data_IF_368629811246
#
_entry.id   IF_368629811246
#
_cell.length_a   1.000
_cell.length_b   1.000
_cell.length_c   1.000
_cell.angle_alpha   90.00
_cell.angle_beta   90.00
_cell.angle_gamma   90.00
#
_symmetry.space_group_name_H-M   'P 1'
#
loop_
_entity.id
_entity.type
_entity.pdbx_description
1 polymer ?
#
# COMPACT_ATOMS: atom_id res chain seq x y z
N UNK A 1 15.99 2.59 0.31
CA UNK A 1 15.03 2.24 2.07
C UNK A 1 14.06 3.72 2.09
N UNK A 2 13.20 4.16 1.16
CA UNK A 2 12.17 4.90 1.13
C UNK A 2 10.68 4.45 2.04
N UNK A 3 9.96 5.37 2.07
CA UNK A 3 8.58 5.10 2.65
C UNK A 3 7.52 5.62 1.63
N UNK A 4 6.45 4.77 1.41
CA UNK A 4 5.11 5.19 0.58
C UNK A 4 4.42 5.32 1.44
N UNK A 5 3.66 5.88 2.38
CA UNK A 5 2.70 6.22 2.72
C UNK A 5 1.08 6.59 1.79
N UNK A 6 0.67 5.82 1.37
CA UNK A 6 -0.33 5.57 0.42
C UNK A 6 -1.59 5.77 1.08
N UNK A 7 -2.11 6.06 2.34
CA UNK A 7 -3.54 6.50 2.88
C UNK A 7 -2.54 7.04 4.51
N UNK A 8 -3.01 8.22 5.09
CA UNK A 8 -3.22 8.78 6.14
C UNK A 8 -4.34 9.10 6.74
N UNK A 9 -5.17 9.04 7.71
CA UNK A 9 -6.56 9.00 8.02
C UNK A 9 -7.51 9.29 7.33
N UNK A 10 -7.76 9.21 6.24
CA UNK A 10 -8.33 8.96 5.07
C UNK A 10 -7.68 8.38 3.45
N UNK A 11 -8.72 7.84 3.02
CA UNK A 11 -8.88 7.43 1.97
C UNK A 11 -8.83 7.76 0.90
N UNK A 12 -7.40 7.54 -0.06
CA UNK A 12 -7.50 8.83 -1.36
C UNK A 12 -8.42 8.49 -2.55
N UNK A 13 -8.46 9.80 -2.94
CA UNK A 13 -9.91 10.12 -4.00
C UNK A 13 -9.47 9.87 -5.36
N UNK A 14 -8.15 9.23 -5.68
CA UNK A 14 -7.47 8.46 -6.19
C UNK A 14 -6.24 7.61 -5.98
N UNK A 15 -6.54 6.41 -6.49
CA UNK A 15 -4.70 5.67 -6.59
C UNK A 15 -3.42 5.98 -6.65
N UNK A 16 -2.65 6.43 -5.38
CA UNK A 16 -1.49 6.90 -5.76
C UNK A 16 -0.80 5.70 -6.95
N UNK A 17 0.16 6.26 -7.95
CA UNK A 17 1.03 5.99 -8.20
C UNK A 17 2.44 5.30 -7.91
N UNK A 18 3.24 4.71 -7.72
CA UNK A 18 4.53 4.17 -7.34
C UNK A 18 5.74 3.23 -8.01
N UNK A 19 6.16 4.01 -8.98
CA UNK A 19 7.24 3.45 -9.92
C UNK A 19 8.64 3.30 -9.64
N UNK A 20 8.91 2.93 -8.17
CA UNK A 20 10.14 2.47 -7.99
C UNK A 20 10.10 1.55 -7.02
N UNK A 21 9.32 1.45 -6.32
CA UNK A 21 9.34 0.25 -5.25
C UNK A 21 10.13 -0.79 -5.02
N UNK A 22 11.15 -0.75 -4.32
CA UNK A 22 11.82 -2.30 -4.19
C UNK A 22 11.45 -3.40 -2.79
N UNK A 23 11.02 -4.31 -3.03
CA UNK A 23 10.66 -5.30 -1.86
C UNK A 23 11.61 -5.66 -1.07
N UNK A 24 11.70 -6.24 0.39
CA UNK A 24 12.69 -5.77 1.23
C UNK A 24 13.32 -4.79 1.33
N UNK A 25 13.87 -3.44 0.83
CA UNK A 25 14.39 -2.44 1.00
C UNK A 25 13.13 -1.40 1.47
N UNK A 26 12.52 -0.94 0.73
CA UNK A 26 11.29 -0.08 1.02
C UNK A 26 9.96 -0.60 1.47
N UNK A 27 9.52 0.31 2.22
CA UNK A 27 7.85 0.05 2.76
C UNK A 27 6.63 0.92 2.14
N UNK A 28 5.37 0.29 2.40
CA UNK A 28 4.60 0.65 1.97
C UNK A 28 3.44 1.14 3.21
N UNK A 29 3.63 2.40 3.98
CA UNK A 29 2.30 2.41 4.73
C UNK A 29 1.40 3.37 4.58
N UNK A 30 0.51 2.71 5.12
CA UNK A 30 -0.46 3.18 5.92
C UNK A 30 -1.30 3.16 7.06
N UNK A 31 -2.00 4.73 7.18
CA UNK A 31 -1.87 4.99 8.82
C UNK A 31 -3.31 5.49 9.18
N UNK A 32 -3.81 5.39 10.03
CA UNK A 32 -5.19 6.15 10.53
C UNK A 32 -6.38 5.40 10.58
N UNK A 33 -6.43 4.54 9.78
CA UNK A 33 -7.31 3.78 8.78
C UNK A 33 -7.90 2.70 10.12
N UNK A 34 -7.48 2.63 10.91
CA UNK A 34 -6.86 1.21 12.10
C UNK A 34 -7.43 -0.06 11.45
N UNK A 35 -6.79 -0.54 10.21
CA UNK A 35 -6.53 -1.78 9.57
C UNK A 35 -5.15 -1.91 9.56
N UNK A 36 -5.07 -3.52 9.29
CA UNK A 36 -4.17 -4.28 9.12
C UNK A 36 -3.94 -5.00 7.76
N UNK A 37 -2.55 -5.79 7.63
CA UNK A 37 -2.29 -6.81 6.34
C UNK A 37 -3.56 -7.26 5.56
N UNK A 38 -4.15 -8.25 6.50
CA UNK A 38 -5.41 -9.03 6.35
C UNK A 38 -6.71 -8.32 5.65
N UNK A 39 -6.25 -6.73 5.65
CA UNK A 39 -7.96 -6.07 5.47
C UNK A 39 -7.50 -5.35 3.92
N UNK A 40 -6.08 -5.73 3.42
CA UNK A 40 -5.63 -5.05 2.12
C UNK A 40 -6.10 -6.29 1.04
N UNK A 41 -6.89 -5.36 -0.12
CA UNK A 41 -6.71 -6.69 -1.32
C UNK A 41 -5.44 -6.14 -1.93
N UNK A 42 -4.43 -7.11 -2.48
CA UNK A 42 -3.45 -7.37 -3.53
C UNK A 42 -3.64 -8.04 -4.32
N UNK A 43 -4.18 -7.14 -5.81
CA UNK A 43 -4.20 -8.23 -6.91
C UNK A 43 -3.24 -7.28 -8.21
N UNK A 44 -3.06 -8.70 -8.50
CA UNK A 44 -1.82 -8.85 -10.14
C UNK A 44 -2.96 -8.31 -11.25
N UNK A 45 -2.77 -6.67 -11.38
CA UNK A 45 -3.30 -5.80 -13.05
C UNK A 45 -2.01 -5.98 -14.40
N UNK A 46 -2.06 -7.22 -15.38
CA UNK A 46 -0.84 -7.00 -16.05
C UNK A 46 0.87 -7.12 -15.04
N UNK A 47 1.81 -6.26 -15.49
CA UNK A 47 2.90 -6.09 -14.81
C UNK A 47 2.81 -5.54 -13.67
N UNK A 48 1.97 -5.16 -12.91
CA UNK A 48 1.82 -4.01 -11.73
C UNK A 48 0.86 -4.59 -10.90
N UNK A 49 0.50 -4.17 -9.89
CA UNK A 49 -0.03 -4.73 -8.80
C UNK A 49 -0.72 -3.38 -8.04
N UNK A 50 -1.96 -3.75 -7.88
CA UNK A 50 -3.23 -3.00 -7.65
C UNK A 50 -3.43 -3.77 -5.48
N UNK A 51 -2.99 -1.95 -4.79
CA UNK A 51 -3.57 -2.44 -3.76
C UNK A 51 -5.12 -1.74 -2.99
N UNK A 52 -5.80 -2.41 -2.68
CA UNK A 52 -6.73 -1.78 -2.25
C UNK A 52 -7.38 -1.68 -0.92
N UNK A 53 -8.58 -0.85 -0.24
CA UNK A 53 -9.28 -1.82 0.83
C UNK A 53 -10.55 -1.40 0.70
N UNK A 54 -11.41 -2.67 0.45
CA UNK A 54 -12.57 -3.23 -0.11
C UNK A 54 -12.68 -2.85 -1.19
N UNK A 55 -13.49 -1.67 -1.85
CA UNK A 55 -13.81 -1.18 -3.28
C UNK A 55 -12.58 0.04 -3.64
N UNK A 56 -12.32 0.47 -3.00
CA UNK A 56 -11.64 1.83 -2.46
C UNK A 56 -9.71 1.55 -2.76
N UNK A 57 -9.48 1.96 -4.12
CA UNK A 57 -7.99 1.85 -4.52
C UNK A 57 -7.24 2.56 -3.97
N UNK A 58 -5.98 2.32 -3.05
CA UNK A 58 -5.00 2.60 -2.22
C UNK A 58 -4.19 3.29 -3.09
N UNK A 59 -3.20 2.44 -3.64
CA UNK A 59 -1.85 2.34 -4.26
C UNK A 59 -2.05 1.43 -5.66
N UNK A 60 -1.05 1.86 -6.86
CA UNK A 60 -0.60 1.29 -8.11
C UNK A 60 0.88 1.15 -7.87
N UNK A 61 1.22 -0.21 -7.95
CA UNK A 61 2.81 -0.41 -7.54
C UNK A 61 3.43 -0.81 -9.25
N UNK A 62 4.15 -0.31 -10.31
CA UNK A 62 4.45 -0.56 -10.91
C UNK A 62 5.27 -1.53 -11.43
N UNK A 63 5.49 -2.61 -12.45
CA UNK A 63 6.56 -3.69 -12.85
C UNK A 63 6.96 -4.37 -11.20
N UNK A 64 5.66 -4.17 -10.42
CA UNK A 64 5.91 -5.38 -8.97
C UNK A 64 4.50 -6.59 -9.25
N UNK A 65 5.19 -7.72 -8.96
CA UNK A 65 4.51 -9.01 -8.59
C UNK A 65 3.49 -8.65 -7.61
N UNK A 66 2.48 -9.12 -7.66
CA UNK A 66 1.74 -9.54 -6.40
C UNK A 66 1.89 -10.37 -5.62
N UNK A 67 2.40 -11.15 -5.49
CA UNK A 67 2.82 -12.73 -5.29
C UNK A 67 4.27 -12.42 -4.30
N UNK A 68 4.91 -11.51 -4.71
CA UNK A 68 6.37 -11.15 -4.26
C UNK A 68 5.96 -10.49 -2.62
N UNK A 69 4.71 -9.35 -2.91
CA UNK A 69 4.23 -8.50 -1.74
C UNK A 69 4.03 -9.80 -0.70
N UNK A 70 4.23 -9.46 0.99
CA UNK A 70 4.28 -9.79 1.76
C UNK A 70 4.10 -8.90 2.98
N UNK A 71 3.98 -9.36 4.14
CA UNK A 71 3.05 -8.69 5.24
C UNK A 71 4.69 -7.55 5.48
N UNK A 72 5.82 -7.88 5.24
CA UNK A 72 6.66 -7.20 5.90
C UNK A 72 7.38 -6.07 5.11
N UNK A 73 6.71 -6.10 3.69
CA UNK A 73 6.34 -4.83 2.94
C UNK A 73 5.56 -3.53 3.38
N UNK A 74 4.72 -3.81 4.60
CA UNK A 74 3.61 -2.96 4.88
C UNK A 74 4.06 -2.51 6.11
N UNK A 75 4.03 -1.47 6.52
CA UNK A 75 3.52 -1.19 8.20
C UNK A 75 2.26 0.04 8.46
N UNK A 76 2.13 -0.49 9.47
CA UNK A 76 0.64 0.27 10.08
C UNK A 76 0.91 0.94 11.28
N UNK A 77 0.18 2.14 11.08
CA UNK A 77 0.46 3.31 11.76
C UNK A 77 -0.75 3.91 12.50
N UNK A 78 -1.47 4.01 13.84
CA UNK A 78 -2.34 4.84 14.17
C UNK A 78 -2.66 6.03 13.61
N UNK A 79 -3.62 6.37 13.37
CA UNK A 79 -3.73 8.15 13.25
C UNK A 79 -2.92 9.11 14.36
N UNK A 80 -1.46 10.02 13.47
CA UNK A 80 -0.95 10.70 14.66
C UNK A 80 -2.02 11.94 14.89
N UNK A 81 -2.53 11.70 16.25
CA UNK A 81 -3.39 12.56 17.43
C UNK A 81 -2.36 13.85 17.31
N UNK A 82 -1.75 14.99 16.80
CA UNK A 82 -1.40 16.08 16.44
C UNK A 82 -2.22 17.25 18.27
#
# INVERSE_FOLDING_TARGET
MDQFWIANADIPPAANTITDFESGEDVIGVAGLDIGFDDLGITQQGDDTLISLGNDELAKLLGVTASDLTAADFAFADSVTI
#
